data_IF_511686389215
#
_entry.id   IF_511686389215
#
_cell.length_a   1.000
_cell.length_b   1.000
_cell.length_c   1.000
_cell.angle_alpha   90.00
_cell.angle_beta   90.00
_cell.angle_gamma   90.00
#
_symmetry.space_group_name_H-M   'P 1'
#
loop_
_entity.id
_entity.type
_entity.pdbx_description
1 polymer ?
#
# COMPACT_ATOMS: atom_id res chain seq x y z
N UNK A 1 60.20 -8.76 13.83
CA UNK A 1 60.63 -7.24 13.48
C UNK A 1 59.16 -6.37 13.49
N UNK A 2 59.53 -5.75 13.90
CA UNK A 2 57.83 -4.56 13.93
C UNK A 2 58.00 -3.49 13.24
N UNK A 3 56.88 -3.50 12.55
CA UNK A 3 56.85 -2.62 11.14
C UNK A 3 55.75 -1.37 11.88
N UNK A 4 56.30 -0.07 12.22
CA UNK A 4 55.75 0.82 13.02
C UNK A 4 54.85 1.44 11.74
N UNK A 5 53.48 1.58 11.06
CA UNK A 5 52.60 2.42 9.74
C UNK A 5 52.83 3.73 10.68
N UNK A 6 53.65 4.69 10.63
CA UNK A 6 53.45 6.62 11.22
C UNK A 6 52.02 6.93 9.78
N UNK A 7 51.16 7.13 10.58
CA UNK A 7 49.91 8.14 9.74
C UNK A 7 49.87 9.58 9.79
N UNK A 8 50.49 10.14 8.29
CA UNK A 8 50.75 11.59 8.86
C UNK A 8 49.42 12.37 8.49
N UNK A 9 49.02 12.88 9.40
CA UNK A 9 47.75 13.91 9.26
C UNK A 9 47.61 15.07 8.94
N UNK A 10 47.54 15.03 7.52
CA UNK A 10 47.43 16.26 6.87
C UNK A 10 46.36 17.17 6.87
N UNK A 11 46.15 18.25 7.73
CA UNK A 11 45.58 19.36 8.15
C UNK A 11 45.78 20.33 7.22
N UNK A 12 44.38 20.13 6.53
CA UNK A 12 43.86 21.15 5.35
C UNK A 12 42.99 21.91 6.26
N UNK A 13 43.94 23.34 6.28
CA UNK A 13 43.23 24.67 6.74
C UNK A 13 42.78 25.27 5.68
N UNK A 14 41.00 25.16 5.36
CA UNK A 14 40.48 25.54 4.12
C UNK A 14 40.41 27.14 5.12
N UNK A 15 40.78 28.30 4.51
CA UNK A 15 40.06 29.60 4.96
C UNK A 15 39.02 29.77 4.33
N UNK A 16 38.08 29.64 4.95
CA UNK A 16 36.62 30.45 4.50
C UNK A 16 36.45 31.59 3.89
N UNK A 17 36.55 32.24 2.96
CA UNK A 17 35.77 33.34 2.82
C UNK A 17 35.03 33.95 3.54
N UNK A 18 35.40 35.36 4.66
CA UNK A 18 34.36 36.14 5.09
C UNK A 18 33.32 36.77 4.00
N UNK A 19 32.28 36.46 3.77
CA UNK A 19 31.30 37.46 3.42
C UNK A 19 30.70 38.26 4.30
N UNK A 20 31.83 39.50 4.40
CA UNK A 20 31.36 40.48 5.07
C UNK A 20 30.27 41.45 4.48
N UNK A 21 28.96 41.32 4.44
CA UNK A 21 27.84 41.98 3.96
C UNK A 21 26.24 41.47 4.07
N UNK A 22 26.13 40.57 5.74
CA UNK A 22 24.80 40.05 6.23
C UNK A 22 23.94 41.56 6.51
N UNK A 23 22.89 41.26 5.88
CA UNK A 23 21.67 42.37 7.01
C UNK A 23 21.42 41.20 8.29
N UNK A 24 21.72 41.74 9.09
CA UNK A 24 21.31 41.59 9.77
C UNK A 24 19.68 40.47 9.81
N UNK A 25 20.29 39.34 10.16
CA UNK A 25 19.26 37.99 10.19
C UNK A 25 18.43 38.83 11.55
N UNK A 26 16.77 39.47 11.31
CA UNK A 26 16.45 39.79 12.47
C UNK A 26 16.22 38.57 13.49
N UNK A 27 16.59 38.89 14.94
CA UNK A 27 16.53 37.97 15.80
C UNK A 27 15.12 37.59 15.66
N UNK A 28 14.43 36.23 15.32
CA UNK A 28 13.31 35.93 15.00
C UNK A 28 13.27 33.97 15.18
N UNK A 29 12.12 34.14 15.62
CA UNK A 29 11.64 32.32 15.03
C UNK A 29 11.39 32.11 13.75
N UNK A 30 12.29 31.53 12.85
CA UNK A 30 12.09 31.07 11.72
C UNK A 30 10.84 30.09 11.66
N UNK A 31 10.11 29.79 10.54
CA UNK A 31 9.48 29.26 10.31
C UNK A 31 9.17 28.40 8.85
N UNK A 32 8.26 27.44 8.16
CA UNK A 32 8.18 27.29 6.86
C UNK A 32 6.63 27.03 6.77
N UNK A 33 6.23 27.85 5.24
CA UNK A 33 5.54 26.70 5.39
C UNK A 33 4.76 25.63 4.32
N UNK A 34 4.18 25.04 4.36
CA UNK A 34 3.44 23.51 4.06
C UNK A 34 3.81 23.64 2.41
N UNK A 35 3.77 22.96 2.07
CA UNK A 35 3.52 22.56 0.59
C UNK A 35 2.80 21.01 0.80
N UNK A 36 1.53 21.01 -0.17
CA UNK A 36 1.08 19.50 0.13
C UNK A 36 1.33 18.61 -0.90
N UNK A 37 2.13 17.59 -0.43
CA UNK A 37 2.05 16.22 -1.35
C UNK A 37 0.63 15.39 -1.04
N UNK A 38 1.00 14.75 -2.43
CA UNK A 38 -0.44 13.44 -2.47
C UNK A 38 0.19 12.31 -2.07
N UNK A 39 -0.48 11.64 -1.61
CA UNK A 39 -0.18 10.21 -1.49
C UNK A 39 -1.08 9.36 -2.27
N UNK A 40 -0.85 8.51 -3.20
CA UNK A 40 -1.28 7.66 -3.73
C UNK A 40 -1.15 5.93 -3.00
N UNK A 41 -2.25 5.94 -2.24
CA UNK A 41 -2.30 4.48 -1.71
C UNK A 41 -2.52 3.23 -2.63
N UNK A 42 -2.02 2.43 -2.93
CA UNK A 42 -2.34 1.16 -4.25
C UNK A 42 -2.09 -0.13 -3.52
N UNK A 43 -2.98 -0.48 -3.66
CA UNK A 43 -3.48 -1.99 -2.94
C UNK A 43 -3.61 -2.86 -4.54
N UNK A 44 -2.32 -3.68 -4.26
CA UNK A 44 -1.58 -4.54 -5.38
C UNK A 44 -2.08 -6.22 -5.10
N UNK A 45 -3.18 -6.97 -5.52
CA UNK A 45 -2.85 -8.02 -5.75
C UNK A 45 -2.23 -9.22 -5.99
N UNK A 46 -0.99 -9.92 -5.52
CA UNK A 46 -0.56 -11.01 -6.44
C UNK A 46 -1.27 -12.51 -6.31
N UNK A 47 -0.91 -12.97 -7.37
CA UNK A 47 -1.39 -14.64 -7.11
C UNK A 47 -0.91 -15.20 -7.68
N UNK A 48 -0.42 -16.38 -7.00
CA UNK A 48 0.66 -17.20 -7.95
C UNK A 48 -0.05 -18.65 -7.96
N UNK A 49 -0.34 -19.02 -9.39
CA UNK A 49 -0.75 -20.10 -9.60
C UNK A 49 -0.29 -21.20 -9.52
N UNK A 50 0.13 -22.02 -8.93
CA UNK A 50 1.41 -23.39 -8.98
C UNK A 50 0.26 -24.70 -9.26
N UNK A 51 1.13 -25.46 -10.62
CA UNK A 51 -0.07 -26.64 -10.59
C UNK A 51 0.68 -27.28 -10.12
N UNK A 52 -1.14 -28.32 -9.95
CA UNK A 52 -0.76 -29.74 -9.39
C UNK A 52 -0.23 -30.91 -9.86
N UNK A 53 0.58 -31.72 -8.88
CA UNK A 53 1.06 -32.75 -9.22
C UNK A 53 0.42 -33.81 -10.03
N UNK A 54 -0.90 -34.09 -10.44
CA UNK A 54 -1.59 -34.94 -11.42
C UNK A 54 -2.81 -33.83 -12.50
N UNK A 55 -1.93 -32.82 -12.84
CA UNK A 55 -2.85 -31.65 -13.26
C UNK A 55 -3.11 -32.89 -14.83
N UNK A 56 -1.94 -33.13 -15.45
CA UNK A 56 -1.96 -33.79 -16.54
C UNK A 56 -3.14 -34.71 -16.90
N UNK A 57 -3.61 -35.52 -15.85
CA UNK A 57 -5.21 -36.08 -15.43
C UNK A 57 -6.08 -35.32 -15.11
N UNK A 58 -6.41 -34.11 -14.96
CA UNK A 58 -7.14 -32.93 -14.39
C UNK A 58 -8.47 -33.25 -15.44
N UNK A 59 -8.36 -33.44 -17.02
CA UNK A 59 -9.03 -33.04 -18.29
C UNK A 59 -9.55 -35.01 -18.00
N UNK A 60 -9.40 -35.91 -17.98
CA UNK A 60 -9.36 -37.24 -18.39
C UNK A 60 -10.44 -37.13 -17.37
N UNK A 61 -10.23 -37.26 -15.56
CA UNK A 61 -11.14 -37.56 -14.91
C UNK A 61 -12.29 -36.84 -14.70
N UNK A 62 -11.54 -34.95 -14.60
CA UNK A 62 -12.93 -34.26 -14.20
C UNK A 62 -13.56 -33.31 -15.57
N UNK A 63 -12.95 -33.51 -16.99
CA UNK A 63 -13.48 -32.49 -17.90
C UNK A 63 -12.73 -31.13 -18.07
N UNK A 64 -12.02 -31.06 -16.66
CA UNK A 64 -11.28 -29.13 -16.88
C UNK A 64 -10.07 -29.63 -17.13
N UNK A 65 -9.74 -28.05 -17.39
CA UNK A 65 -8.44 -27.65 -17.91
C UNK A 65 -7.60 -27.10 -16.71
N UNK A 66 -6.64 -28.16 -16.24
CA UNK A 66 -5.64 -27.86 -14.85
C UNK A 66 -3.95 -26.53 -16.04
N UNK A 67 -3.69 -25.75 -15.06
CA UNK A 67 -2.75 -24.96 -15.09
C UNK A 67 -1.06 -26.25 -15.60
N UNK A 68 -0.64 -26.04 -16.42
CA UNK A 68 0.34 -26.69 -16.49
C UNK A 68 2.03 -25.86 -16.19
N UNK A 69 2.11 -25.11 -16.17
CA UNK A 69 2.99 -24.22 -15.25
C UNK A 69 2.81 -22.85 -14.36
N UNK A 70 3.52 -22.32 -13.62
CA UNK A 70 3.56 -21.61 -12.60
C UNK A 70 3.35 -20.31 -13.06
N UNK A 71 2.45 -19.89 -12.91
CA UNK A 71 2.06 -18.62 -13.35
C UNK A 71 1.57 -17.47 -11.96
N UNK A 72 2.40 -16.38 -12.70
CA UNK A 72 1.95 -15.09 -11.30
C UNK A 72 1.47 -14.20 -12.15
N UNK A 73 0.31 -13.78 -11.58
CA UNK A 73 -0.49 -12.57 -12.19
C UNK A 73 -0.38 -11.24 -11.10
N UNK A 74 -0.63 -10.42 -11.30
CA UNK A 74 -1.00 -9.18 -10.80
C UNK A 74 -2.08 -7.88 -10.93
N UNK A 75 -2.96 -7.69 -9.87
CA UNK A 75 -4.17 -6.74 -10.15
C UNK A 75 -4.08 -5.79 -8.94
N UNK A 76 -4.72 -4.62 -9.28
CA UNK A 76 -4.59 -3.34 -8.45
C UNK A 76 -6.26 -3.91 -7.84
N UNK A 77 -6.41 -3.54 -6.44
CA UNK A 77 -7.93 -4.33 -6.00
C UNK A 77 -8.56 -2.80 -5.05
N UNK A 78 -7.44 -1.65 -5.06
CA UNK A 78 -8.08 -0.69 -4.44
C UNK A 78 -7.14 0.65 -4.57
N UNK A 79 -7.40 1.75 -4.45
CA UNK A 79 -6.56 2.73 -4.33
C UNK A 79 -7.66 4.11 -3.49
N UNK A 80 -6.77 4.55 -3.24
CA UNK A 80 -6.96 5.53 -2.15
C UNK A 80 -6.07 6.74 -1.97
N UNK A 81 -6.33 8.25 -1.52
CA UNK A 81 -5.51 8.62 -1.83
C UNK A 81 -5.71 9.86 -0.22
N UNK A 82 -4.35 9.55 0.22
CA UNK A 82 -4.07 10.54 1.14
C UNK A 82 -3.31 12.14 1.02
N UNK A 83 -3.11 13.18 1.77
CA UNK A 83 -2.36 14.32 1.62
C UNK A 83 -1.55 14.55 3.10
N UNK A 84 -0.17 14.79 3.22
CA UNK A 84 0.31 15.24 3.76
C UNK A 84 1.13 16.78 3.54
N UNK A 85 1.49 17.09 4.50
CA UNK A 85 2.27 18.13 4.52
C UNK A 85 3.62 18.45 4.46
N UNK A 86 4.32 19.01 3.44
CA UNK A 86 5.90 18.92 3.31
C UNK A 86 6.66 19.99 3.60
N UNK A 87 7.73 20.14 4.12
CA UNK A 87 8.39 21.66 4.16
C UNK A 87 8.72 22.49 2.89
N UNK A 88 8.32 23.95 2.39
CA UNK A 88 8.48 24.21 1.52
C UNK A 88 9.64 25.21 1.75
N UNK A 89 11.13 25.05 0.96
CA UNK A 89 11.95 25.71 1.00
C UNK A 89 12.26 27.05 0.60
N UNK A 90 11.40 27.41 -0.74
CA UNK A 90 11.29 28.25 -1.03
C UNK A 90 9.96 29.45 -0.33
N UNK A 91 9.51 28.82 0.46
CA UNK A 91 8.34 29.60 1.88
C UNK A 91 9.19 29.37 2.94
N UNK A 92 10.53 29.98 3.51
CA UNK A 92 11.20 30.56 4.45
C UNK A 92 10.58 31.81 5.07
N UNK A 93 10.23 31.90 6.76
CA UNK A 93 9.24 32.90 7.19
C UNK A 93 10.28 33.34 8.31
N UNK A 94 10.17 34.50 9.19
CA UNK A 94 10.86 34.83 10.13
C UNK A 94 9.70 35.82 10.81
N UNK A 95 9.48 35.33 12.32
CA UNK A 95 8.65 36.21 13.43
C UNK A 95 9.39 36.79 13.69
N UNK A 96 9.52 38.00 14.03
CA UNK A 96 10.66 39.24 14.53
C UNK A 96 9.55 39.03 15.95
N UNK A 97 10.35 38.64 17.22
CA UNK A 97 10.15 39.05 18.62
C UNK A 97 9.85 40.15 18.72
N UNK A 98 8.77 41.43 18.67
CA UNK A 98 8.95 42.44 19.25
C UNK A 98 8.29 42.69 20.86
N UNK A 99 8.46 43.55 21.25
CA UNK A 99 7.64 43.74 22.57
C UNK A 99 6.12 44.23 22.79
N UNK A 100 6.07 45.08 21.28
CA UNK A 100 4.51 45.24 21.14
C UNK A 100 3.28 43.80 20.44
N UNK A 101 4.19 42.58 20.29
CA UNK A 101 3.25 42.19 20.05
C UNK A 101 3.55 40.55 20.56
N UNK A 102 2.16 40.19 20.56
CA UNK A 102 2.13 38.74 22.13
C UNK A 102 2.30 37.72 20.78
N UNK A 103 3.59 37.45 20.53
CA UNK A 103 3.43 35.95 19.64
C UNK A 103 4.31 34.89 21.27
N UNK A 104 3.32 34.33 21.87
CA UNK A 104 3.90 33.50 22.93
C UNK A 104 4.28 32.24 22.73
N UNK A 105 3.91 31.47 21.10
CA UNK A 105 4.13 30.19 20.95
C UNK A 105 4.29 29.99 19.49
N UNK A 106 5.02 29.25 18.78
CA UNK A 106 4.87 28.76 17.64
C UNK A 106 5.17 27.60 17.37
N UNK A 107 4.15 26.24 16.97
CA UNK A 107 4.14 25.15 17.30
C UNK A 107 4.11 24.88 15.35
N UNK A 108 5.58 23.88 15.58
CA UNK A 108 5.99 23.61 13.97
C UNK A 108 6.60 21.84 14.41
N UNK A 109 6.29 21.27 13.13
CA UNK A 109 6.44 20.04 13.12
C UNK A 109 8.09 19.90 13.57
N UNK A 110 8.32 17.94 13.37
CA UNK A 110 10.08 18.12 13.23
C UNK A 110 10.64 18.64 11.75
N UNK A 111 10.07 18.88 10.96
CA UNK A 111 10.81 19.66 9.82
C UNK A 111 10.68 21.38 9.91
N UNK A 112 10.26 21.65 10.79
CA UNK A 112 9.98 23.53 10.78
C UNK A 112 8.87 23.98 10.44
N UNK A 113 8.12 23.32 9.75
CA UNK A 113 6.64 22.90 9.26
C UNK A 113 5.45 23.60 9.94
N UNK A 114 5.17 24.88 9.95
CA UNK A 114 4.25 25.87 11.00
C UNK A 114 2.67 24.79 11.11
N UNK A 115 2.58 25.12 12.41
CA UNK A 115 1.36 24.29 12.47
C UNK A 115 0.58 25.47 13.45
N UNK A 116 0.74 25.92 14.26
CA UNK A 116 0.20 26.66 14.64
C UNK A 116 0.69 27.85 15.61
N UNK A 117 0.43 28.74 15.62
CA UNK A 117 0.42 30.01 17.09
C UNK A 117 -0.04 30.21 18.19
N UNK A 118 0.24 30.63 18.66
CA UNK A 118 0.04 30.95 20.11
C UNK A 118 -0.71 29.84 20.81
N UNK A 119 -1.21 28.36 20.13
CA UNK A 119 -1.73 27.73 20.55
C UNK A 119 -1.36 26.11 20.12
N UNK A 120 -1.36 25.12 20.79
CA UNK A 120 -0.85 23.80 20.07
C UNK A 120 -2.13 23.25 18.91
N UNK A 121 -1.30 23.18 18.31
CA UNK A 121 -2.12 22.37 16.97
C UNK A 121 -2.06 20.98 17.58
N UNK A 122 -3.22 20.03 16.95
CA UNK A 122 -3.74 18.55 17.13
C UNK A 122 -2.79 17.67 17.09
N UNK A 123 -2.28 16.54 17.55
CA UNK A 123 -1.69 15.68 17.09
C UNK A 123 -1.98 14.95 15.60
N UNK A 124 -1.37 15.05 14.68
CA UNK A 124 -0.96 14.65 13.26
C UNK A 124 -1.49 13.20 13.63
N UNK A 125 -2.90 12.76 12.50
CA UNK A 125 -3.52 11.74 12.50
C UNK A 125 -2.52 10.83 11.84
N UNK A 126 -2.14 10.11 12.79
CA UNK A 126 -1.36 8.94 12.06
C UNK A 126 -2.21 7.92 10.70
N UNK A 127 -1.23 8.16 9.97
CA UNK A 127 -2.25 6.66 8.57
C UNK A 127 -1.78 5.40 9.21
N UNK A 128 -2.99 4.75 9.60
CA UNK A 128 -3.00 3.67 9.51
C UNK A 128 -2.42 2.52 8.81
N UNK A 129 -1.11 2.05 9.23
CA UNK A 129 -0.11 0.70 7.92
C UNK A 129 -1.53 -0.27 7.43
N UNK A 130 -1.33 -0.26 6.39
CA UNK A 130 -2.29 -1.83 5.68
C UNK A 130 -1.82 -2.95 6.30
N UNK A 131 -2.96 -3.28 6.62
CA UNK A 131 -2.53 -5.20 7.35
C UNK A 131 -3.54 -5.60 6.70
N UNK A 132 -2.51 -7.13 5.76
CA UNK A 132 -3.39 -7.90 5.24
C UNK A 132 -4.07 -8.41 5.89
N UNK A 133 -4.99 -9.09 5.53
CA UNK A 133 -6.03 -10.24 6.00
C UNK A 133 -5.12 -11.45 6.57
N UNK A 134 -5.71 -11.98 7.19
CA UNK A 134 -4.63 -13.57 7.76
C UNK A 134 -4.65 -14.51 6.80
N UNK A 135 -3.76 -15.04 6.51
CA UNK A 135 -3.54 -15.85 5.43
C UNK A 135 -3.94 -17.04 6.03
N UNK A 136 -5.73 -18.07 5.66
CA UNK A 136 -5.93 -19.12 5.86
C UNK A 136 -4.63 -20.44 5.88
N UNK A 137 -4.51 -20.83 6.24
CA UNK A 137 -3.81 -22.23 6.75
C UNK A 137 -3.90 -23.26 5.41
N UNK A 138 -2.52 -23.41 4.80
CA UNK A 138 -3.07 -23.78 3.62
C UNK A 138 -3.40 -25.86 3.64
N UNK A 139 -4.31 -26.41 2.51
CA UNK A 139 -4.63 -28.07 3.10
C UNK A 139 -3.25 -28.51 2.54
N UNK A 140 -3.12 -29.38 3.16
CA UNK A 140 -2.51 -30.30 2.81
C UNK A 140 -2.80 -31.68 2.59
N UNK A 141 -2.82 -32.20 1.12
CA UNK A 141 -4.01 -33.36 0.56
C UNK A 141 -3.33 -34.93 1.17
N UNK A 142 -1.84 -34.46 1.55
CA UNK A 142 -1.73 -35.93 2.51
C UNK A 142 -2.61 -36.89 3.71
N UNK A 143 -2.90 -35.46 3.82
CA UNK A 143 -3.60 -35.34 5.43
C UNK A 143 -5.59 -36.59 5.06
N UNK A 144 -5.78 -36.11 3.64
CA UNK A 144 -6.87 -36.55 3.08
C UNK A 144 -6.89 -37.96 2.10
N UNK A 145 -5.81 -38.50 2.20
CA UNK A 145 -5.38 -39.89 1.35
C UNK A 145 -5.53 -40.67 1.90
N UNK A 146 -6.12 -42.35 1.62
CA UNK A 146 -6.37 -42.99 1.73
C UNK A 146 -4.80 -43.94 1.68
N UNK A 147 -4.49 -45.02 2.76
CA UNK A 147 -3.40 -45.82 2.66
C UNK A 147 -3.11 -46.38 0.66
N UNK A 148 -4.24 -46.67 0.44
CA UNK A 148 -3.55 -47.23 -1.34
C UNK A 148 -3.65 -46.17 -1.94
N UNK A 149 -3.82 -44.99 -1.84
CA UNK A 149 -3.35 -43.78 -2.25
C UNK A 149 -1.87 -43.48 -2.38
N UNK A 150 -1.66 -43.29 -1.08
CA UNK A 150 -0.07 -43.29 -1.07
C UNK A 150 0.88 -44.26 -1.07
N UNK A 151 -0.45 -45.18 -0.84
CA UNK A 151 1.13 -46.62 -1.43
C UNK A 151 0.70 -46.89 -3.28
N UNK A 152 0.07 -46.60 -3.83
CA UNK A 152 0.26 -46.59 -5.25
C UNK A 152 1.69 -46.23 -6.09
N UNK A 153 1.94 -47.38 -6.80
CA UNK A 153 3.30 -47.36 -7.80
C UNK A 153 3.68 -46.63 -8.65
N UNK A 154 2.50 -45.79 -9.10
CA UNK A 154 2.98 -44.83 -10.07
C UNK A 154 1.72 -43.75 -10.21
N UNK A 155 2.24 -42.76 -10.94
CA UNK A 155 1.43 -41.84 -10.79
C UNK A 155 -0.07 -41.52 -11.22
N UNK A 156 -0.28 -42.63 -12.92
CA UNK A 156 -1.15 -42.85 -13.67
C UNK A 156 -2.34 -43.38 -12.27
N UNK A 157 -1.75 -44.35 -11.69
CA UNK A 157 -2.35 -45.14 -10.78
C UNK A 157 -2.40 -44.12 -9.23
N UNK A 158 -2.33 -43.36 -9.10
CA UNK A 158 -2.76 -42.61 -8.06
C UNK A 158 -3.56 -41.31 -8.44
N UNK A 159 -3.77 -41.09 -9.38
CA UNK A 159 -4.62 -40.29 -9.95
C UNK A 159 -5.93 -40.93 -10.09
N UNK A 160 -6.33 -41.88 -10.80
CA UNK A 160 -7.59 -42.67 -10.95
C UNK A 160 -8.12 -43.18 -9.43
N UNK A 161 -6.81 -43.73 -8.37
CA UNK A 161 -7.35 -43.56 -6.92
C UNK A 161 -7.57 -42.23 -6.34
N UNK A 162 -7.02 -41.12 -6.38
CA UNK A 162 -7.31 -39.43 -5.91
C UNK A 162 -8.60 -39.47 -6.71
N UNK A 163 -8.90 -39.43 -8.40
CA UNK A 163 -10.40 -39.32 -8.55
C UNK A 163 -10.89 -40.10 -8.09
N UNK A 164 -11.03 -41.37 -7.85
CA UNK A 164 -11.98 -41.94 -7.40
C UNK A 164 -12.70 -41.19 -5.81
N UNK A 165 -11.41 -41.24 -5.09
CA UNK A 165 -11.99 -41.30 -3.38
C UNK A 165 -12.50 -39.10 -3.67
N UNK A 166 -12.06 -38.70 -4.58
CA UNK A 166 -13.04 -37.43 -4.66
C UNK A 166 -14.10 -37.49 -5.26
N UNK A 167 -14.54 -38.87 -6.14
CA UNK A 167 -16.17 -39.02 -6.32
C UNK A 167 -16.77 -39.00 -5.35
N UNK A 168 -16.32 -40.33 -4.60
CA UNK A 168 -16.55 -41.03 -3.39
C UNK A 168 -17.30 -39.84 -2.18
N UNK A 169 -16.33 -39.16 -2.44
CA UNK A 169 -16.88 -37.54 -1.60
C UNK A 169 -17.75 -36.76 -1.73
N UNK A 170 -17.98 -37.08 -3.07
CA UNK A 170 -19.15 -36.07 -4.01
C UNK A 170 -20.53 -36.72 -3.71
N UNK A 171 -20.49 -38.08 -4.01
CA UNK A 171 -21.53 -39.20 -3.52
C UNK A 171 -21.94 -39.10 -1.92
N UNK A 172 -21.23 -39.32 -1.22
CA UNK A 172 -21.32 -38.70 0.10
C UNK A 172 -22.35 -37.61 0.15
N UNK A 173 -21.81 -36.27 0.56
CA UNK A 173 -22.50 -35.10 -0.16
C UNK A 173 -23.78 -34.93 -0.58
N UNK A 174 -24.11 -35.93 -2.17
CA UNK A 174 -24.91 -36.02 -2.45
C UNK A 174 -26.21 -36.95 -1.84
N UNK A 175 -26.04 -37.84 -1.05
CA UNK A 175 -26.85 -38.68 -0.24
C UNK A 175 -26.67 -37.95 1.22
N UNK A 176 -26.24 -37.05 1.90
CA UNK A 176 -26.67 -36.06 3.02
C UNK A 176 -27.48 -35.50 2.79
N UNK A 177 -27.30 -34.51 1.41
CA UNK A 177 -28.11 -33.50 0.71
C UNK A 177 -29.58 -33.97 0.49
N UNK A 178 -29.65 -35.53 -0.08
CA UNK A 178 -31.03 -35.92 -0.50
C UNK A 178 -31.35 -36.63 0.98
N UNK A 179 -30.91 -36.75 1.97
CA UNK A 179 -31.62 -37.28 3.14
C UNK A 179 -31.62 -38.67 3.47
N UNK A 180 -30.74 -39.39 2.20
CA UNK A 180 -30.29 -40.84 1.75
C UNK A 180 -29.60 -41.56 2.36
N UNK A 181 -28.52 -40.71 3.13
CA UNK A 181 -27.47 -41.02 3.74
C UNK A 181 -28.03 -42.46 4.90
N UNK A 182 -26.87 -43.46 5.31
CA UNK A 182 -26.73 -44.36 6.01
C UNK A 182 -26.90 -43.95 7.66
N UNK A 183 -26.39 -43.19 7.83
CA UNK A 183 -26.22 -41.72 8.79
C UNK A 183 -26.81 -40.58 8.57
N UNK A 184 -27.72 -40.29 9.05
CA UNK A 184 -28.05 -38.75 9.42
C UNK A 184 -28.16 -38.35 10.01
N UNK A 185 -27.11 -37.45 10.55
CA UNK A 185 -27.22 -36.26 11.60
C UNK A 185 -28.48 -35.45 12.12
N UNK A 186 -28.34 -35.95 13.59
CA UNK A 186 -29.83 -35.27 14.32
C UNK A 186 -29.95 -34.00 14.47
N UNK A 187 -29.15 -32.94 14.10
CA UNK A 187 -29.20 -31.74 14.00
C UNK A 187 -28.54 -30.98 13.27
N UNK A 188 -28.88 -29.76 12.99
CA UNK A 188 -28.41 -28.95 11.85
C UNK A 188 -26.53 -28.04 11.79
N UNK A 189 -26.51 -28.58 13.30
CA UNK A 189 -24.75 -28.07 13.60
C UNK A 189 -23.82 -29.25 13.09
N UNK A 190 -24.45 -30.74 13.95
CA UNK A 190 -23.83 -31.70 13.07
C UNK A 190 -23.71 -31.86 11.28
N UNK A 191 -24.76 -31.46 10.53
CA UNK A 191 -24.74 -31.84 9.13
C UNK A 191 -23.74 -30.37 8.71
N UNK A 192 -23.75 -29.52 9.31
CA UNK A 192 -22.60 -28.29 8.60
C UNK A 192 -21.83 -29.04 8.88
N UNK A 193 -21.14 -29.36 9.86
CA UNK A 193 -19.67 -30.06 10.43
C UNK A 193 -19.47 -30.85 9.24
N UNK A 194 -20.29 -31.92 8.99
CA UNK A 194 -20.08 -33.27 8.10
C UNK A 194 -20.10 -32.52 6.51
N UNK A 195 -20.49 -31.32 6.04
CA UNK A 195 -20.17 -30.80 4.83
C UNK A 195 -19.18 -30.14 5.36
N UNK A 196 -18.41 -29.03 6.07
CA UNK A 196 -17.45 -28.53 5.89
C UNK A 196 -16.30 -29.19 5.47
N UNK A 197 -16.28 -31.04 6.27
CA UNK A 197 -15.34 -31.46 6.67
C UNK A 197 -15.27 -32.47 4.84
N UNK A 198 -16.72 -33.13 4.37
CA UNK A 198 -16.40 -33.40 2.80
C UNK A 198 -15.89 -32.41 2.24
N UNK A 199 -16.13 -31.03 2.05
CA UNK A 199 -15.73 -29.98 0.92
C UNK A 199 -14.42 -29.71 1.19
N UNK A 200 -13.63 -29.76 2.76
CA UNK A 200 -12.19 -29.57 2.70
C UNK A 200 -11.35 -30.74 2.35
N UNK A 201 -12.11 -32.44 2.54
CA UNK A 201 -11.47 -33.29 1.65
C UNK A 201 -11.31 -33.02 0.04
N UNK A 202 -12.64 -32.78 -0.54
CA UNK A 202 -12.78 -32.55 -1.90
C UNK A 202 -11.65 -31.50 -2.35
N UNK A 203 -11.48 -30.25 -2.01
CA UNK A 203 -10.71 -28.93 -2.05
C UNK A 203 -9.34 -29.66 -1.87
N UNK A 204 -9.20 -30.49 -0.89
CA UNK A 204 -7.58 -30.81 -0.84
C UNK A 204 -7.59 -31.82 -1.74
N UNK A 205 -7.87 -32.95 -1.98
CA UNK A 205 -7.19 -33.52 -3.24
C UNK A 205 -7.41 -33.07 -4.32
N UNK A 206 -8.52 -32.09 -4.70
CA UNK A 206 -8.65 -31.34 -6.19
C UNK A 206 -6.73 -30.18 -6.29
N UNK A 207 -6.50 -29.87 -5.35
CA UNK A 207 -5.25 -29.47 -5.26
C UNK A 207 -4.49 -30.37 -6.47
N UNK A 208 -4.59 -31.46 -5.99
CA UNK A 208 -3.46 -32.50 -7.05
C UNK A 208 -3.41 -32.23 -8.09
N UNK A 209 -5.30 -32.14 -8.75
CA UNK A 209 -5.47 -31.60 -10.20
C UNK A 209 -4.80 -30.41 -10.43
N UNK A 210 -5.75 -29.69 -9.95
CA UNK A 210 -5.69 -28.42 -10.14
C UNK A 210 -5.15 -27.63 -10.23
N UNK A 211 -4.20 -27.65 -8.97
CA UNK A 211 -2.96 -27.37 -8.20
C UNK A 211 -3.61 -26.21 -7.25
N UNK A 212 -2.95 -25.21 -6.57
CA UNK A 212 -3.43 -23.75 -5.27
C UNK A 212 -3.03 -22.88 -5.90
N UNK A 213 -3.60 -21.67 -5.71
CA UNK A 213 -3.72 -20.62 -6.38
C UNK A 213 -3.45 -19.65 -4.91
N UNK A 214 -2.33 -19.28 -4.59
CA UNK A 214 -1.88 -18.54 -3.71
C UNK A 214 -1.92 -16.87 -3.58
N UNK A 215 -2.69 -16.06 -2.69
CA UNK A 215 -3.09 -14.45 -3.04
C UNK A 215 -2.15 -14.16 -1.91
N UNK A 216 -1.69 -12.84 -2.36
CA UNK A 216 -0.64 -11.72 -1.61
C UNK A 216 -1.11 -10.15 -1.22
N UNK A 217 -1.57 -9.61 -0.60
CA UNK A 217 -1.80 -8.28 -1.11
C UNK A 217 -0.51 -7.42 -0.44
N UNK A 218 -0.47 -6.37 -1.16
CA UNK A 218 0.45 -5.40 -0.51
C UNK A 218 0.71 -3.99 -1.22
N UNK A 219 0.17 -2.94 -0.18
CA UNK A 219 0.25 -1.65 -0.06
C UNK A 219 1.65 -1.38 -0.43
N UNK A 220 1.28 -0.35 -1.97
CA UNK A 220 2.43 0.14 -2.38
C UNK A 220 1.74 1.70 -2.35
N UNK A 221 2.41 2.85 -1.96
CA UNK A 221 2.74 3.98 -1.20
C UNK A 221 4.01 5.32 -2.35
N UNK A 222 2.77 6.11 -3.40
CA UNK A 222 3.97 7.00 -4.32
C UNK A 222 3.17 8.88 -3.89
N UNK A 223 4.37 8.84 -4.12
CA UNK A 223 4.33 10.14 -3.38
C UNK A 223 4.28 11.54 -4.73
N UNK A 224 3.43 12.49 -4.53
CA UNK A 224 3.19 13.62 -5.80
C UNK A 224 3.39 14.41 -5.31
N UNK A 225 4.24 15.83 -5.73
CA UNK A 225 4.39 16.83 -5.15
C UNK A 225 3.63 17.58 -6.27
N UNK A 226 2.26 18.17 -5.81
CA UNK A 226 2.11 19.29 -7.07
C UNK A 226 2.76 20.40 -7.55
N UNK A 227 3.38 20.78 -8.54
CA UNK A 227 3.89 22.13 -9.06
C UNK A 227 2.68 23.12 -9.22
N UNK A 228 1.47 22.89 -10.22
CA UNK A 228 0.31 23.65 -10.41
C UNK A 228 -0.85 23.39 -9.78
N UNK A 229 -1.61 24.61 -9.91
CA UNK A 229 -3.48 23.89 -8.90
C UNK A 229 -4.05 22.93 -9.85
N UNK A 230 -3.75 23.16 -10.60
CA UNK A 230 -4.28 21.87 -12.03
C UNK A 230 -3.39 21.06 -12.98
N UNK A 231 -3.35 19.70 -12.98
CA UNK A 231 -2.37 19.01 -13.96
C UNK A 231 -2.33 17.69 -13.87
N UNK A 232 -1.74 17.31 -14.72
CA UNK A 232 -2.13 15.50 -14.83
C UNK A 232 -0.64 15.17 -15.12
N UNK A 233 -0.42 14.32 -13.61
CA UNK A 233 0.88 13.55 -13.60
C UNK A 233 1.05 12.24 -13.46
N UNK A 234 1.81 11.53 -13.81
CA UNK A 234 1.97 10.01 -14.05
C UNK A 234 2.61 9.41 -12.68
N UNK A 235 2.11 8.94 -12.03
CA UNK A 235 2.10 8.16 -10.73
C UNK A 235 3.25 7.08 -10.83
N UNK A 236 2.71 6.11 -11.28
CA UNK A 236 2.88 5.24 -11.65
C UNK A 236 2.93 3.99 -13.02
N UNK A 237 3.44 2.90 -12.99
CA UNK A 237 3.06 2.07 -14.32
C UNK A 237 2.41 0.42 -13.30
N UNK A 238 1.76 0.27 -14.16
CA UNK A 238 1.33 -1.59 -13.88
C UNK A 238 1.31 -2.16 -15.07
N UNK A 239 1.24 -3.25 -14.69
CA UNK A 239 1.79 -4.57 -15.52
C UNK A 239 0.56 -5.50 -14.91
N UNK A 240 -0.16 -6.51 -15.56
CA UNK A 240 -0.30 -7.59 -15.07
C UNK A 240 0.46 -9.03 -14.64
N UNK A 241 1.92 -8.67 -15.14
CA UNK A 241 2.99 -9.66 -15.52
C UNK A 241 3.96 -9.21 -13.94
N UNK A 242 4.12 -7.99 -13.74
CA UNK A 242 5.20 -7.52 -13.14
C UNK A 242 4.87 -6.51 -12.08
N UNK A 243 3.35 -6.20 -11.69
CA UNK A 243 3.04 -5.58 -10.66
C UNK A 243 3.31 -3.75 -11.17
N UNK A 244 3.25 -3.23 -9.51
CA UNK A 244 2.95 -1.65 -10.36
C UNK A 244 4.98 -2.09 -10.15
N UNK A 245 5.26 -0.58 -11.34
CA UNK A 245 6.60 -0.52 -11.34
C UNK A 245 6.46 1.54 -11.54
N UNK A 246 8.16 1.73 -11.19
CA UNK A 246 8.41 3.03 -11.41
C UNK A 246 7.86 3.56 -13.03
N UNK A 247 7.88 5.26 -12.90
CA UNK A 247 7.66 5.88 -14.32
C UNK A 247 8.48 5.49 -15.66
N UNK A 248 9.13 5.22 -15.08
CA UNK A 248 10.56 5.07 -16.15
C UNK A 248 10.38 3.51 -16.92
N UNK A 249 9.77 2.73 -16.21
CA UNK A 249 9.98 1.78 -16.45
C UNK A 249 8.68 1.02 -17.67
N UNK A 250 9.32 0.95 -18.84
CA UNK A 250 7.80 0.79 -19.92
C UNK A 250 7.32 -0.44 -20.49
N UNK A 251 7.53 -1.39 -19.05
CA UNK A 251 6.49 -2.91 -19.14
C UNK A 251 5.39 -2.50 -18.68
N UNK A 252 5.22 -1.40 -17.62
CA UNK A 252 3.59 -1.55 -17.61
C UNK A 252 3.21 -0.44 -18.20
N UNK A 253 1.29 -0.45 -18.29
CA UNK A 253 0.75 0.61 -18.86
C UNK A 253 0.81 1.88 -18.03
N UNK A 254 0.50 3.06 -17.94
CA UNK A 254 0.96 4.33 -17.27
C UNK A 254 0.16 4.55 -16.79
N UNK A 255 -0.37 5.23 -15.36
CA UNK A 255 -1.42 5.68 -14.82
C UNK A 255 -1.01 7.12 -14.03
N UNK A 256 -2.20 7.92 -14.23
CA UNK A 256 -2.19 9.26 -14.03
C UNK A 256 -2.97 9.72 -12.88
N UNK A 257 -2.51 10.90 -11.96
CA UNK A 257 -3.41 11.51 -10.95
C UNK A 257 -3.42 12.77 -12.01
N UNK A 258 -4.72 12.88 -11.84
CA UNK A 258 -5.77 14.45 -12.60
C UNK A 258 -6.07 15.08 -11.02
N UNK A 259 -5.39 16.03 -10.75
CA UNK A 259 -5.45 16.80 -10.22
C UNK A 259 -6.11 18.52 -10.28
N UNK A 260 -6.98 18.41 -9.87
CA UNK A 260 -7.73 19.89 -9.87
C UNK A 260 -8.22 20.43 -8.61
N UNK A 261 -8.41 21.94 -8.79
CA UNK A 261 -8.80 22.74 -7.39
C UNK A 261 -10.01 22.49 -7.83
N UNK A 262 -10.77 22.14 -6.53
CA UNK A 262 -12.08 22.70 -6.47
C UNK A 262 -12.03 24.12 -6.00
N UNK A 263 -12.71 25.21 -6.52
CA UNK A 263 -13.04 26.00 -5.86
C UNK A 263 -13.76 26.81 -4.36
N UNK A 264 -12.91 26.84 -3.76
CA UNK A 264 -12.66 26.91 -2.49
C UNK A 264 -13.04 28.89 -2.19
N UNK A 265 -14.27 29.41 -2.24
CA UNK A 265 -14.87 30.98 -1.95
C UNK A 265 -14.03 31.05 -0.69
N UNK A 266 -13.14 30.84 -0.12
CA UNK A 266 -12.75 31.69 1.33
C UNK A 266 -11.82 32.76 0.18
N UNK A 267 -11.82 33.54 0.09
CA UNK A 267 -11.66 35.15 -0.67
C UNK A 267 -10.91 35.47 1.05
N UNK A 268 -9.50 35.36 1.12
CA UNK A 268 -8.77 36.23 2.43
C UNK A 268 -9.49 37.46 2.67
N UNK A 269 -10.20 38.22 3.40
CA UNK A 269 -10.83 38.99 3.95
C UNK A 269 -9.59 40.44 2.93
N UNK A 270 -10.36 40.64 2.38
CA UNK A 270 -9.25 41.80 1.29
C UNK A 270 -9.32 43.27 2.24
N UNK A 271 -8.03 42.89 3.02
CA UNK A 271 -7.21 44.31 4.13
C UNK A 271 -7.00 45.49 2.97
N UNK A 272 -7.91 46.31 2.37
CA UNK A 272 -6.84 47.16 1.20
C UNK A 272 -7.07 48.33 1.98
N UNK A 273 -7.45 48.69 2.66
CA UNK A 273 -7.62 50.26 3.38
C UNK A 273 -6.82 50.22 4.53
N UNK A 274 -6.28 49.31 5.29
CA UNK A 274 -5.91 48.88 6.57
C UNK A 274 -4.15 48.87 6.13
N UNK A 275 -4.05 48.64 4.92
CA UNK A 275 -2.32 48.13 4.69
C UNK A 275 -1.58 49.34 4.92
N UNK A 276 -2.60 50.53 4.42
CA UNK A 276 -1.49 51.83 4.66
C UNK A 276 -1.14 52.18 6.31
N UNK A 277 -1.84 51.73 7.19
CA UNK A 277 -1.81 52.04 8.24
C UNK A 277 -0.88 50.80 9.22
N UNK A 278 -0.88 49.75 8.33
CA UNK A 278 0.25 48.69 9.20
C UNK A 278 1.45 47.91 8.68
N UNK A 279 2.20 49.46 8.81
CA UNK A 279 3.73 49.72 8.44
C UNK A 279 4.40 49.18 9.87
N UNK A 280 3.77 49.24 11.17
CA UNK A 280 4.46 48.16 12.63
C UNK A 280 3.36 47.06 12.78
N UNK A 281 2.99 46.61 11.97
CA UNK A 281 1.84 45.62 12.27
C UNK A 281 2.74 44.15 12.48
N UNK A 282 3.03 42.85 13.44
CA UNK A 282 3.30 41.62 12.84
C UNK A 282 2.72 40.95 11.43
N UNK A 283 3.81 40.96 10.63
CA UNK A 283 3.05 40.12 9.13
C UNK A 283 3.61 38.59 9.75
N UNK A 284 1.96 38.07 9.50
CA UNK A 284 2.20 36.63 9.52
C UNK A 284 2.25 36.27 7.94
N UNK A 285 2.95 35.14 7.63
CA UNK A 285 2.50 34.33 6.33
C UNK A 285 1.62 32.65 6.79
N UNK A 286 0.56 32.79 6.39
CA UNK A 286 -0.09 31.41 6.61
C UNK A 286 -0.70 30.61 5.38
N UNK A 287 -0.86 29.37 5.10
CA UNK A 287 -1.63 28.89 4.29
C UNK A 287 -3.23 28.86 4.79
N UNK A 288 -3.86 28.76 3.85
CA UNK A 288 -4.99 28.28 3.66
C UNK A 288 -5.77 27.40 3.27
N UNK A 289 -6.28 26.45 4.38
CA UNK A 289 -7.12 25.18 3.30
C UNK A 289 -7.54 25.19 1.80
N UNK A 290 -7.16 24.73 1.10
CA UNK A 290 -8.11 24.40 -0.01
C UNK A 290 -8.63 23.23 -0.07
N UNK A 291 -9.38 22.78 -1.53
CA UNK A 291 -9.72 21.63 -1.81
C UNK A 291 -9.71 21.22 -3.03
N UNK A 292 -8.82 19.61 -3.29
CA UNK A 292 -8.59 19.25 -4.29
C UNK A 292 -9.69 18.44 -4.40
N UNK A 293 -9.64 17.96 -6.28
CA UNK A 293 -9.92 16.51 -6.51
C UNK A 293 -9.09 16.19 -6.86
N UNK A 294 -9.00 14.52 -6.73
CA UNK A 294 -7.96 13.46 -7.06
C UNK A 294 -8.56 12.67 -7.93
N UNK A 295 -7.85 12.37 -9.00
CA UNK A 295 -8.75 11.16 -9.77
C UNK A 295 -7.89 10.34 -10.57
N UNK A 296 -7.97 9.08 -10.61
CA UNK A 296 -6.58 8.14 -11.22
C UNK A 296 -7.46 8.03 -12.12
N UNK A 297 -6.56 7.83 -13.11
CA UNK A 297 -6.69 7.21 -14.75
C UNK A 297 -5.34 6.48 -15.54
N UNK A 298 -6.18 5.24 -16.13
CA UNK A 298 -5.03 4.94 -17.15
C UNK A 298 -4.82 4.94 -18.56
N UNK A 299 -5.61 6.12 -18.69
CA UNK A 299 -5.50 6.59 -20.12
C UNK A 299 -5.81 8.45 -20.19
#
# INVERSE_FOLDING_TARGET
>A
MKHILSTLILAALTTLPAFAGGKKEADGLVYYLPKTAVRVHVLVEKSVTTPGQLNEYSDLYFKTAAPQVTTTDYRIVGVTFSTTAMRDESQRHVIGIDKKHTVLSVDCDANGVLRAINTKAPAAKEEEPFRPAPKAKPLNPRDYMSQDILAAANQPKMAQLVAQEIYDVRDSRNLLSRGEADFMPKDGEQLRLMYEQLNRQERALMQLFQGTTTVDTTEYVVTLVPEKKAQRVMAFRFSKKFGLSTTDDLSGEPYYVDIAEENVTAEPPVVHEMAKKLKDELQLAVCLPGKIRLTLSNN
#
